data_IF_102941251253
#
_entry.id   IF_102941251253
#
_cell.length_a   1.000
_cell.length_b   1.000
_cell.length_c   1.000
_cell.angle_alpha   90.00
_cell.angle_beta   90.00
_cell.angle_gamma   90.00
#
_symmetry.space_group_name_H-M   'P 1'
#
loop_
_entity.id
_entity.type
_entity.pdbx_description
1 polymer ?
#
# COMPACT_ATOMS: atom_id res chain seq x y z
N UNK A 1 -23.54 5.82 -24.81
CA UNK A 1 -23.27 6.33 -23.81
C UNK A 1 -22.76 5.45 -23.35
N UNK A 2 -22.74 3.85 -23.05
CA UNK A 2 -21.73 3.18 -22.42
C UNK A 2 -20.18 3.57 -22.64
N UNK A 3 -19.75 4.05 -23.69
CA UNK A 3 -18.52 4.26 -24.42
C UNK A 3 -17.75 5.69 -23.69
N UNK A 4 -18.63 6.16 -23.64
CA UNK A 4 -18.77 7.71 -22.99
C UNK A 4 -18.29 7.42 -21.21
N UNK A 5 -19.12 6.23 -20.63
CA UNK A 5 -19.06 6.24 -19.36
C UNK A 5 -17.80 5.10 -19.28
N UNK A 6 -16.90 4.55 -20.13
CA UNK A 6 -15.71 4.08 -20.25
C UNK A 6 -14.63 5.28 -20.13
N UNK A 7 -14.65 6.02 -21.11
CA UNK A 7 -13.67 7.03 -20.81
C UNK A 7 -13.63 7.90 -19.94
N UNK A 8 -14.90 8.12 -19.25
CA UNK A 8 -14.49 9.13 -17.77
C UNK A 8 -14.27 8.34 -16.83
N UNK A 9 -14.44 6.91 -16.77
CA UNK A 9 -13.83 5.78 -15.87
C UNK A 9 -12.12 5.90 -15.84
N UNK A 10 -11.58 5.80 -17.26
CA UNK A 10 -10.29 5.77 -17.31
C UNK A 10 -9.57 7.04 -17.31
N UNK A 11 -10.49 8.19 -17.52
CA UNK A 11 -9.33 9.53 -17.25
C UNK A 11 -9.10 9.73 -15.57
N UNK A 12 -10.47 9.25 -14.98
CA UNK A 12 -10.22 9.35 -13.27
C UNK A 12 -9.36 8.51 -12.90
N UNK A 13 -9.06 6.99 -13.14
CA UNK A 13 -8.27 5.73 -13.15
C UNK A 13 -6.69 6.57 -13.07
N UNK A 14 -6.60 7.23 -14.10
CA UNK A 14 -4.87 7.67 -14.48
C UNK A 14 -4.86 8.92 -13.71
N UNK A 15 -5.57 10.11 -13.60
CA UNK A 15 -5.67 11.06 -12.76
C UNK A 15 -5.48 10.74 -11.16
N UNK A 16 -5.94 9.80 -10.99
CA UNK A 16 -5.54 9.35 -9.48
C UNK A 16 -4.32 8.38 -8.87
N UNK A 17 -3.69 7.61 -10.02
CA UNK A 17 -2.79 6.62 -9.92
C UNK A 17 -1.45 6.82 -10.46
N UNK A 18 -0.55 7.64 -10.91
CA UNK A 18 0.39 8.02 -11.58
C UNK A 18 1.28 8.92 -10.38
N UNK A 19 0.70 10.41 -9.94
CA UNK A 19 1.12 11.41 -9.42
C UNK A 19 1.50 10.52 -7.98
N UNK A 20 0.97 10.08 -7.08
CA UNK A 20 0.64 9.98 -5.62
C UNK A 20 1.77 9.39 -5.12
N UNK A 21 2.91 10.22 -4.30
CA UNK A 21 3.57 9.56 -3.74
C UNK A 21 3.70 8.92 -2.51
N UNK A 22 2.24 9.26 -2.14
CA UNK A 22 2.41 8.37 -0.90
C UNK A 22 1.01 7.65 -0.20
N UNK A 23 0.83 6.69 0.34
CA UNK A 23 -0.40 5.82 0.26
C UNK A 23 -1.04 6.28 1.90
N UNK A 24 -2.41 6.45 2.70
CA UNK A 24 -2.78 6.21 3.41
C UNK A 24 -2.66 4.57 3.81
N UNK A 25 -2.86 4.05 4.75
CA UNK A 25 -3.28 2.58 5.18
C UNK A 25 -4.42 2.06 4.24
N UNK A 26 -5.42 2.86 4.21
CA UNK A 26 -6.44 1.91 3.31
C UNK A 26 -6.20 1.96 2.40
N UNK A 27 -5.47 2.65 1.92
CA UNK A 27 -4.94 2.63 0.11
C UNK A 27 -3.97 1.35 0.62
N UNK A 28 -3.06 1.53 1.16
CA UNK A 28 -2.11 0.40 1.43
C UNK A 28 -2.86 -1.22 1.52
N UNK A 29 -3.72 -1.25 2.15
CA UNK A 29 -4.82 -2.40 2.17
C UNK A 29 -5.51 -2.81 1.01
N UNK A 30 -5.82 -1.58 0.36
CA UNK A 30 -6.84 -2.12 -1.06
C UNK A 30 -5.92 -2.52 -2.35
N UNK A 31 -4.34 -1.87 -2.34
CA UNK A 31 -3.57 -2.25 -3.19
C UNK A 31 -2.60 -3.52 -2.97
N UNK A 32 -2.24 -3.80 -1.79
CA UNK A 32 -2.02 -5.21 -1.53
C UNK A 32 -2.70 -6.29 -0.85
N UNK A 33 -4.05 -5.78 -0.74
CA UNK A 33 -4.66 -7.23 -0.49
C UNK A 33 -4.59 -7.80 0.93
N UNK A 34 -3.47 -7.37 1.48
CA UNK A 34 -3.49 -7.31 2.96
C UNK A 34 -4.61 -6.49 4.45
N UNK A 35 -5.34 -7.11 4.89
CA UNK A 35 -5.99 -6.56 6.20
C UNK A 35 -5.78 -5.57 6.73
N UNK A 36 -6.62 -4.72 6.98
CA UNK A 36 -6.61 -2.69 7.63
C UNK A 36 -5.99 -3.11 8.84
N UNK A 37 -6.37 -4.20 9.65
CA UNK A 37 -5.70 -4.53 11.11
C UNK A 37 -4.60 -5.13 10.83
N UNK A 38 -3.99 -5.99 10.37
CA UNK A 38 -2.71 -6.27 10.04
C UNK A 38 -1.63 -5.41 9.58
N UNK A 39 -1.75 -4.31 8.72
CA UNK A 39 -1.44 -3.13 8.56
C UNK A 39 -1.09 -2.16 10.18
N UNK A 40 -2.26 -2.17 10.72
CA UNK A 40 -2.27 -1.42 11.91
C UNK A 40 -0.87 -2.06 13.13
N UNK A 41 -1.03 -3.44 12.83
CA UNK A 41 -0.34 -3.97 14.03
C UNK A 41 0.80 -4.21 13.13
N UNK A 42 1.25 -4.24 12.03
CA UNK A 42 2.83 -3.79 11.48
C UNK A 42 3.50 -2.70 12.00
N UNK A 43 2.07 -1.16 11.54
CA UNK A 43 2.51 0.40 12.42
C UNK A 43 3.06 0.28 13.82
N UNK A 44 2.21 -0.36 14.88
CA UNK A 44 2.23 -0.71 16.26
C UNK A 44 3.40 -1.35 16.63
N UNK A 45 4.33 -2.13 16.04
CA UNK A 45 5.24 -3.12 16.13
C UNK A 45 6.64 -2.77 16.41
N UNK A 46 7.12 -2.45 18.10
CA UNK A 46 8.02 -2.23 18.35
C UNK A 46 9.73 -2.64 16.98
N UNK A 47 9.80 -2.41 16.31
CA UNK A 47 11.15 -2.58 15.38
C UNK A 47 10.20 -3.11 13.96
N UNK A 48 8.97 -3.05 13.49
CA UNK A 48 8.84 -2.97 11.97
C UNK A 48 9.77 -2.01 11.47
N UNK A 49 9.91 -3.17 9.91
CA UNK A 49 10.16 -2.34 9.11
C UNK A 49 9.49 -2.08 8.03
N UNK A 50 7.90 -1.64 8.96
CA UNK A 50 6.96 -1.49 7.58
C UNK A 50 7.35 0.31 6.98
N UNK A 51 7.02 0.47 6.37
CA UNK A 51 7.54 1.85 5.88
C UNK A 51 6.42 3.23 5.51
N UNK A 52 6.66 3.51 7.40
CA UNK A 52 5.20 4.62 7.52
C UNK A 52 5.58 5.30 8.18
N UNK A 53 5.35 6.58 8.03
CA UNK A 53 5.44 8.42 8.68
C UNK A 53 4.39 8.65 9.23
N UNK A 54 4.15 9.48 10.46
CA UNK A 54 2.96 10.35 11.01
C UNK A 54 3.32 11.57 10.93
N UNK A 55 2.32 12.36 9.98
CA UNK A 55 1.74 13.36 10.44
C UNK A 55 0.27 13.86 10.71
N UNK A 56 0.82 14.61 12.20
CA UNK A 56 0.09 14.46 13.18
C UNK A 56 -0.62 13.29 13.59
N UNK A 57 -1.62 12.96 13.44
CA UNK A 57 -2.77 12.21 13.76
C UNK A 57 -2.67 11.07 12.72
N UNK A 58 -2.15 11.23 11.57
CA UNK A 58 -2.85 10.88 10.22
C UNK A 58 -1.27 10.07 10.12
N UNK A 59 -1.30 8.54 9.62
CA UNK A 59 -0.61 7.47 9.15
C UNK A 59 -0.11 7.13 7.62
N UNK A 60 0.84 7.52 7.17
CA UNK A 60 1.19 7.97 5.54
C UNK A 60 1.85 6.83 5.37
N UNK A 61 2.07 6.21 4.34
CA UNK A 61 3.45 5.16 3.83
C UNK A 61 4.25 5.75 2.45
N UNK A 62 5.02 5.84 2.35
CA UNK A 62 5.74 6.52 1.11
C UNK A 62 5.85 5.07 0.02
N UNK A 63 4.92 5.47 -0.95
CA UNK A 63 4.53 4.39 -2.38
C UNK A 63 5.34 3.29 -2.94
N UNK A 64 7.03 3.97 -3.04
CA UNK A 64 8.03 3.32 -3.14
C UNK A 64 8.65 2.24 -2.10
N UNK A 65 8.66 2.64 -1.14
CA UNK A 65 8.98 2.01 -0.18
C UNK A 65 8.35 0.86 0.33
N UNK A 66 6.78 1.25 0.17
CA UNK A 66 5.65 0.11 0.33
C UNK A 66 5.95 -0.86 -0.63
N UNK A 67 5.40 -0.67 -2.23
CA UNK A 67 6.45 -1.76 -2.59
C UNK A 67 7.95 -2.58 -2.84
N UNK A 68 8.71 -2.10 -2.29
CA UNK A 68 9.68 -2.44 -1.87
C UNK A 68 9.69 -3.61 -0.28
N UNK A 69 8.59 -3.12 0.24
CA UNK A 69 8.71 -4.09 1.49
C UNK A 69 8.17 -4.79 1.20
N UNK A 70 7.10 -4.78 0.13
CA UNK A 70 6.05 -6.33 -0.28
C UNK A 70 7.08 -7.04 -0.82
N UNK A 71 8.23 -6.40 -1.31
CA UNK A 71 8.89 -7.07 -2.45
C UNK A 71 9.78 -7.86 -1.09
N UNK A 72 10.41 -7.47 -0.44
CA UNK A 72 11.41 -7.75 0.64
C UNK A 72 10.94 -8.74 1.95
N UNK A 73 9.07 -8.56 2.10
CA UNK A 73 8.60 -9.92 2.68
C UNK A 73 8.46 -10.85 2.22
N UNK A 74 8.23 -10.60 0.87
CA UNK A 74 8.57 -12.07 0.06
C UNK A 74 9.27 -13.03 -0.14
N UNK A 75 10.63 -12.43 -0.19
CA UNK A 75 11.73 -12.70 -0.22
C UNK A 75 12.50 -13.42 0.64
N UNK A 76 12.04 -12.78 2.15
CA UNK A 76 12.47 -13.36 3.18
C UNK A 76 11.79 -14.44 3.65
N UNK A 77 10.67 -14.55 3.40
CA UNK A 77 9.73 -15.44 3.63
C UNK A 77 10.12 -16.91 3.06
N UNK A 78 11.08 -16.67 2.10
CA UNK A 78 11.08 -18.35 1.52
C UNK A 78 11.67 -18.97 2.60
N UNK A 79 12.46 -18.50 3.47
CA UNK A 79 13.04 -19.34 4.64
C UNK A 79 11.81 -20.38 5.39
N UNK A 80 10.65 -19.48 5.74
CA UNK A 80 9.33 -20.29 5.86
C UNK A 80 8.55 -21.25 5.15
N UNK A 81 8.68 -21.49 3.76
CA UNK A 81 7.96 -22.12 2.75
C UNK A 81 8.97 -23.06 3.06
N UNK A 82 9.98 -23.41 3.22
CA UNK A 82 10.90 -24.61 3.25
C UNK A 82 10.45 -25.68 4.36
N UNK A 83 9.63 -25.78 4.73
CA UNK A 83 8.91 -26.98 5.58
C UNK A 83 8.66 -28.07 4.88
#
# INVERSE_FOLDING_TARGET
>A
MEELLKEILDEIKRKDSEDKLTYSLKECSYVSGIGLNTLQEEVAKDNSNFPFFKIGKKIMVDRKLFHQWLQNISKNHEELRRV
#
